data_IF_692681194915
#
_entry.id   IF_692681194915
#
_cell.length_a   1.000
_cell.length_b   1.000
_cell.length_c   1.000
_cell.angle_alpha   90.00
_cell.angle_beta   90.00
_cell.angle_gamma   90.00
#
_symmetry.space_group_name_H-M   'P 1'
#
loop_
_entity.id
_entity.type
_entity.pdbx_description
1 polymer ?
#
# COMPACT_ATOMS: atom_id res chain seq x y z
N UNK A 1 -34.36 50.11 -2.33
CA UNK A 1 -33.55 50.10 -0.95
C UNK A 1 -33.42 48.15 -1.08
N UNK A 2 -33.68 47.65 -2.18
CA UNK A 2 -33.67 46.22 -1.66
C UNK A 2 -32.46 45.21 -2.22
N UNK A 3 -31.67 46.24 -3.40
CA UNK A 3 -30.25 45.72 -3.34
C UNK A 3 -28.67 45.14 -2.20
N UNK A 4 -29.51 46.25 -1.75
CA UNK A 4 -28.17 46.12 -0.13
C UNK A 4 -28.43 44.94 0.78
N UNK A 5 -29.83 44.46 0.64
CA UNK A 5 -30.32 43.16 1.52
C UNK A 5 -29.91 41.81 1.10
N UNK A 6 -29.58 41.97 -0.23
CA UNK A 6 -29.01 40.95 -1.35
C UNK A 6 -27.48 40.01 -0.94
N UNK A 7 -26.65 41.10 -1.43
CA UNK A 7 -25.75 40.75 -1.03
C UNK A 7 -25.41 40.95 0.72
N UNK A 8 -25.87 41.53 1.59
CA UNK A 8 -25.62 40.71 2.77
C UNK A 8 -25.98 39.46 3.11
N UNK A 9 -27.13 38.81 2.33
CA UNK A 9 -26.87 37.73 2.42
C UNK A 9 -26.13 36.40 2.02
N UNK A 10 -25.86 36.73 0.70
CA UNK A 10 -24.86 36.25 0.23
C UNK A 10 -23.25 35.99 0.99
N UNK A 11 -23.08 37.15 1.78
CA UNK A 11 -22.09 37.12 1.94
C UNK A 11 -21.89 36.57 3.45
N UNK A 12 -23.15 36.42 4.20
CA UNK A 12 -23.56 35.63 5.08
C UNK A 12 -23.36 33.91 4.88
N UNK A 13 -23.89 33.35 3.51
CA UNK A 13 -23.86 32.05 3.42
C UNK A 13 -22.01 31.81 2.90
N UNK A 14 -21.49 32.67 2.30
CA UNK A 14 -20.03 32.47 2.38
C UNK A 14 -19.24 32.25 3.29
N UNK A 15 -19.73 33.57 4.40
CA UNK A 15 -18.83 32.95 5.56
C UNK A 15 -19.37 32.05 6.39
N UNK A 16 -20.64 31.37 6.39
CA UNK A 16 -20.94 30.26 7.20
C UNK A 16 -20.38 28.75 5.90
N UNK A 17 -19.93 28.85 4.97
CA UNK A 17 -18.87 27.87 4.32
C UNK A 17 -17.57 27.97 4.89
N UNK A 18 -17.26 29.19 4.62
CA UNK A 18 -15.68 29.32 5.26
C UNK A 18 -15.64 28.61 6.74
N UNK A 19 -16.47 28.96 8.14
CA UNK A 19 -16.22 28.02 8.92
C UNK A 19 -16.72 27.24 9.10
N UNK A 20 -17.31 26.41 8.20
CA UNK A 20 -17.68 24.73 8.27
C UNK A 20 -16.42 24.21 7.47
N UNK A 21 -15.24 24.73 6.94
CA UNK A 21 -14.33 24.37 6.27
C UNK A 21 -13.01 24.65 7.87
N UNK A 22 -13.62 25.37 8.70
CA UNK A 22 -12.37 25.66 9.55
C UNK A 22 -12.76 25.39 10.94
N UNK A 23 -13.76 24.13 11.34
CA UNK A 23 -13.89 23.65 13.05
C UNK A 23 -13.54 22.21 12.66
N UNK A 24 -12.74 21.99 12.32
CA UNK A 24 -11.83 20.14 12.52
C UNK A 24 -10.29 20.37 12.48
N UNK A 25 -9.60 21.37 12.95
CA UNK A 25 -8.35 21.25 13.50
C UNK A 25 -8.39 21.60 14.51
N UNK A 26 -8.94 20.53 15.52
CA UNK A 26 -8.61 20.37 16.77
C UNK A 26 -6.79 19.44 16.64
N UNK A 27 -5.61 19.80 16.75
CA UNK A 27 -4.57 19.47 16.86
C UNK A 27 -4.74 18.61 18.18
N UNK A 28 -5.02 17.81 18.44
CA UNK A 28 -3.78 16.72 19.33
C UNK A 28 -3.31 15.65 18.45
N UNK A 29 -1.91 15.87 18.49
CA UNK A 29 -0.91 15.24 17.55
C UNK A 29 -1.28 13.61 18.51
N UNK A 30 -2.52 12.95 17.27
CA UNK A 30 -2.57 11.60 16.77
C UNK A 30 -1.48 11.45 16.06
N UNK A 31 -1.44 10.40 16.08
CA UNK A 31 -0.55 9.21 15.23
C UNK A 31 -1.16 9.57 13.40
N UNK A 32 -0.34 10.32 12.79
CA UNK A 32 -0.99 10.83 11.63
C UNK A 32 -2.18 9.63 10.99
N UNK A 33 -3.33 9.94 10.93
CA UNK A 33 -3.85 8.91 10.59
C UNK A 33 -3.33 8.84 9.15
N UNK A 34 -2.78 8.75 8.61
CA UNK A 34 -2.57 9.10 7.34
C UNK A 34 -0.69 8.54 7.07
N UNK A 35 -0.43 7.87 5.49
CA UNK A 35 0.65 7.60 5.33
C UNK A 35 0.85 8.11 4.11
N UNK A 36 1.97 8.11 3.80
CA UNK A 36 2.70 8.74 2.56
C UNK A 36 2.88 7.82 1.24
N UNK A 37 2.69 7.16 0.73
CA UNK A 37 3.05 6.42 0.09
C UNK A 37 3.46 6.92 -1.59
N UNK A 38 4.80 6.56 -1.93
CA UNK A 38 5.46 6.55 -2.96
C UNK A 38 5.47 5.34 -3.65
N UNK A 39 4.94 5.19 -5.17
CA UNK A 39 5.22 4.23 -5.86
C UNK A 39 6.51 4.09 -7.36
N UNK A 40 7.41 3.47 -7.21
CA UNK A 40 8.62 4.19 -7.91
C UNK A 40 8.82 2.78 -8.98
N UNK A 41 8.28 3.18 -10.60
CA UNK A 41 8.52 2.22 -11.27
C UNK A 41 9.89 2.42 -12.38
N UNK A 42 11.18 1.48 -12.11
CA UNK A 42 12.17 1.88 -12.59
C UNK A 42 12.62 3.05 -13.08
N UNK A 43 12.88 4.11 -11.50
CA UNK A 43 13.05 4.83 -11.39
C UNK A 43 12.66 6.18 -11.71
N UNK A 44 11.15 6.05 -12.01
CA UNK A 44 9.94 6.91 -12.34
C UNK A 44 8.73 6.81 -11.58
N UNK A 45 8.52 7.85 -10.95
CA UNK A 45 7.73 8.18 -9.71
C UNK A 45 6.72 7.43 -10.49
N UNK A 46 5.44 6.68 -10.40
CA UNK A 46 4.45 6.44 -11.10
C UNK A 46 2.95 6.87 -9.94
N UNK A 47 2.91 6.63 -8.68
CA UNK A 47 2.43 6.99 -8.13
C UNK A 47 2.96 8.05 -6.49
N UNK A 48 2.06 8.92 -6.10
CA UNK A 48 2.86 9.57 -4.91
C UNK A 48 1.02 10.26 -3.84
N UNK A 49 1.18 9.40 -3.23
CA UNK A 49 -0.49 9.75 -3.01
C UNK A 49 -0.35 10.14 -1.31
N UNK A 50 -1.02 10.67 -0.38
CA UNK A 50 -1.27 10.71 1.00
C UNK A 50 -2.30 9.93 0.67
N UNK A 51 -2.36 8.75 1.62
CA UNK A 51 -3.06 7.64 1.98
C UNK A 51 -4.07 7.95 3.36
N UNK A 52 -5.07 8.23 3.79
CA UNK A 52 -5.64 7.90 4.76
C UNK A 52 -6.18 6.66 5.31
N UNK A 53 -6.17 5.87 6.86
CA UNK A 53 -6.37 4.73 7.11
C UNK A 53 -8.08 4.83 7.07
N UNK A 54 -8.38 6.38 7.38
CA UNK A 54 -10.47 6.56 7.32
C UNK A 54 -10.71 6.27 6.28
N UNK A 55 -9.90 6.49 5.18
CA UNK A 55 -10.30 6.74 3.68
C UNK A 55 -10.63 5.18 2.99
N UNK A 56 -9.49 4.22 3.51
CA UNK A 56 -9.85 2.92 3.70
C UNK A 56 -10.77 1.83 4.00
N UNK A 57 -10.99 2.70 5.48
CA UNK A 57 -11.79 1.76 6.30
C UNK A 57 -13.69 2.38 5.90
N UNK A 58 -13.40 3.20 4.98
CA UNK A 58 -14.83 3.60 4.74
C UNK A 58 -15.04 3.33 3.31
N UNK A 59 -14.07 2.30 2.67
CA UNK A 59 -14.55 1.75 1.64
C UNK A 59 -14.45 0.32 1.31
N UNK A 60 -13.76 -0.24 2.73
CA UNK A 60 -13.42 -1.76 2.88
C UNK A 60 -14.57 -2.29 3.95
N UNK A 61 -14.87 -1.18 4.97
CA UNK A 61 -14.97 -1.36 6.36
C UNK A 61 -13.87 -1.57 7.86
N UNK A 62 -14.36 -1.33 8.81
CA UNK A 62 -13.29 -1.31 9.82
C UNK A 62 -12.30 -2.13 9.65
N UNK A 63 -12.97 -3.38 9.47
CA UNK A 63 -12.07 -5.03 9.77
C UNK A 63 -11.71 -5.62 8.02
N UNK A 64 -11.85 -4.79 7.63
CA UNK A 64 -11.79 -4.66 5.50
C UNK A 64 -10.44 -5.03 5.24
N UNK A 65 -10.20 -5.73 3.84
CA UNK A 65 -8.93 -5.11 2.88
C UNK A 65 -9.54 -5.15 1.65
N UNK A 66 -8.65 -4.63 1.00
CA UNK A 66 -8.82 -4.57 -0.55
C UNK A 66 -8.34 -5.73 -1.28
N UNK A 67 -7.92 -6.27 -0.57
CA UNK A 67 -7.29 -7.63 -0.96
C UNK A 67 -8.24 -9.18 -0.15
N UNK A 68 -8.66 -10.21 -0.95
CA UNK A 68 -9.00 -11.55 0.17
C UNK A 68 -7.59 -11.89 0.88
N UNK A 69 -8.28 -12.47 2.03
CA UNK A 69 -7.69 -12.76 3.18
C UNK A 69 -7.92 -14.61 3.64
N UNK A 70 -8.89 -15.35 2.55
CA UNK A 70 -9.88 -16.52 2.92
C UNK A 70 -8.55 -17.49 2.87
N UNK A 71 -7.68 -17.79 2.40
CA UNK A 71 -6.65 -18.31 2.54
C UNK A 71 -5.79 -18.34 3.64
N UNK A 72 -5.86 -17.20 4.50
CA UNK A 72 -5.31 -17.06 5.47
C UNK A 72 -5.84 -16.99 6.88
N UNK A 73 -7.24 -16.97 6.95
CA UNK A 73 -8.20 -17.23 8.05
C UNK A 73 -7.49 -18.16 9.48
N UNK A 74 -7.37 -19.98 8.74
CA UNK A 74 -6.94 -20.27 9.64
C UNK A 74 -5.26 -20.05 10.22
N UNK A 75 -4.69 -19.01 9.95
CA UNK A 75 -3.12 -18.93 10.45
C UNK A 75 -3.37 -17.25 11.30
N UNK A 76 -4.41 -16.85 11.53
CA UNK A 76 -4.74 -15.92 11.76
C UNK A 76 -4.48 -15.56 13.33
N UNK A 77 -3.53 -15.59 14.00
CA UNK A 77 -3.79 -15.50 15.33
C UNK A 77 -2.86 -13.78 16.01
N UNK A 78 -1.81 -13.82 15.09
CA UNK A 78 -1.73 -12.29 14.59
C UNK A 78 -1.41 -11.74 13.98
N UNK A 79 -1.69 -12.12 12.33
CA UNK A 79 -0.87 -11.91 11.65
C UNK A 79 -1.02 -11.34 10.45
N UNK A 80 -2.40 -11.06 10.48
CA UNK A 80 -2.42 -9.86 9.24
C UNK A 80 -3.32 -8.83 10.29
N UNK A 81 -2.78 -7.63 9.53
CA UNK A 81 -3.61 -6.42 10.36
C UNK A 81 -4.32 -5.80 9.44
N UNK A 82 -5.27 -4.70 10.17
CA UNK A 82 -6.34 -4.27 9.78
C UNK A 82 -6.06 -2.42 10.07
N UNK A 83 -6.22 -1.55 9.25
CA UNK A 83 -5.55 -1.85 7.49
C UNK A 83 -3.66 -1.92 7.45
N UNK A 84 -3.72 -2.36 6.51
CA UNK A 84 -2.09 -2.90 6.20
C UNK A 84 -1.16 -1.81 5.06
N UNK A 85 -0.17 -1.96 4.83
CA UNK A 85 0.56 -1.53 4.10
C UNK A 85 0.21 -1.79 2.47
N UNK A 86 -0.24 -3.11 2.72
CA UNK A 86 -0.73 -3.78 1.47
C UNK A 86 -2.08 -2.76 0.41
N UNK A 87 -2.93 -2.46 1.71
CA UNK A 87 -4.21 -1.93 1.58
C UNK A 87 -3.93 -0.14 0.82
N UNK A 88 -2.98 0.31 1.53
CA UNK A 88 -2.05 1.49 1.18
C UNK A 88 -1.81 1.61 -0.10
N UNK A 89 -1.02 0.82 -0.37
CA UNK A 89 -0.15 0.41 -1.98
C UNK A 89 -1.52 0.73 -2.37
N UNK A 90 -2.28 -0.63 -2.91
CA UNK A 90 -3.49 -0.56 -3.53
C UNK A 90 -4.25 0.67 -3.52
N UNK A 91 -4.66 1.68 -2.40
CA UNK A 91 -5.47 3.01 -2.51
C UNK A 91 -4.67 3.94 -2.87
N UNK A 92 -3.04 3.95 -3.27
CA UNK A 92 -2.63 5.15 -3.66
C UNK A 92 -2.10 4.64 -5.32
N UNK A 93 -2.55 3.77 -5.23
CA UNK A 93 -2.40 3.72 -6.89
C UNK A 93 -3.82 3.70 -7.40
N UNK A 94 -4.67 3.11 -7.39
CA UNK A 94 -6.28 3.40 -7.55
C UNK A 94 -6.45 5.01 -7.41
N UNK A 95 -5.94 5.69 -6.64
CA UNK A 95 -5.58 7.48 -6.17
C UNK A 95 -5.15 8.05 -7.67
N UNK A 96 -3.83 7.71 -7.74
CA UNK A 96 -3.49 8.51 -9.30
C UNK A 96 -4.16 7.50 -10.59
N UNK A 97 -4.29 6.83 -10.90
CA UNK A 97 -5.25 5.78 -12.32
C UNK A 97 -6.39 6.59 -11.73
N UNK A 98 -6.99 6.91 -11.27
CA UNK A 98 -8.96 7.22 -10.58
C UNK A 98 -9.48 5.99 -11.20
N UNK A 99 -9.30 4.85 -10.63
CA UNK A 99 -9.88 3.39 -10.06
C UNK A 99 -10.18 3.17 -9.10
N UNK A 100 -10.80 2.18 -9.08
CA UNK A 100 -11.64 1.75 -7.33
C UNK A 100 -10.56 0.49 -7.14
N UNK A 101 -10.36 0.96 -6.35
CA UNK A 101 -9.35 0.00 -5.00
C UNK A 101 -10.35 -1.06 -5.00
N UNK A 102 -11.06 -1.58 -4.41
CA UNK A 102 -11.88 -2.48 -4.39
C UNK A 102 -11.74 -3.62 -5.59
N UNK A 103 -11.59 -3.15 -6.61
CA UNK A 103 -11.91 -4.19 -8.18
C UNK A 103 -10.06 -4.45 -8.66
N UNK A 104 -9.21 -3.57 -7.93
CA UNK A 104 -8.26 -3.42 -8.35
C UNK A 104 -7.01 -4.51 -8.08
N UNK A 105 -7.18 -5.18 -6.69
CA UNK A 105 -6.38 -6.26 -6.64
C UNK A 105 -6.84 -7.55 -6.40
N UNK A 106 -6.20 -8.27 -7.51
CA UNK A 106 -6.81 -9.81 -7.72
C UNK A 106 -5.93 -10.64 -7.14
N UNK A 107 -6.28 -11.70 -6.90
CA UNK A 107 -5.44 -12.93 -6.06
C UNK A 107 -5.54 -14.19 -7.37
N UNK A 108 -4.47 -14.36 -7.47
CA UNK A 108 -3.49 -15.50 -8.29
C UNK A 108 -2.78 -16.16 -8.09
N UNK A 109 -3.59 -17.24 -7.60
CA UNK A 109 -2.55 -18.72 -7.26
C UNK A 109 -1.62 -19.44 -8.43
N UNK A 110 -0.67 -19.26 -7.53
CA UNK A 110 0.43 -20.12 -9.33
C UNK A 110 -0.23 -19.91 -10.43
N UNK A 111 -0.41 -18.39 -11.05
CA UNK A 111 -0.88 -18.04 -12.17
C UNK A 111 -0.07 -16.83 -12.77
N UNK A 112 -0.24 -16.80 -14.15
CA UNK A 112 0.32 -16.16 -14.89
C UNK A 112 -1.30 -14.67 -15.09
N UNK A 113 -1.34 -13.75 -14.33
CA UNK A 113 -2.73 -13.00 -14.64
C UNK A 113 -1.69 -11.56 -15.28
N UNK A 114 -1.95 -11.23 -16.22
CA UNK A 114 -1.30 -10.77 -17.00
C UNK A 114 -2.42 -9.34 -17.39
N UNK A 115 -3.75 -10.04 -16.98
CA UNK A 115 -4.95 -8.84 -17.36
C UNK A 115 -5.27 -7.82 -15.77
N UNK A 116 -4.62 -8.10 -15.10
CA UNK A 116 -4.52 -6.52 -13.76
C UNK A 116 -3.58 -5.97 -13.66
N UNK A 117 -3.82 -4.38 -13.44
CA UNK A 117 -2.62 -3.84 -12.90
C UNK A 117 -1.70 -4.25 -11.70
N UNK A 118 -2.44 -4.65 -10.70
CA UNK A 118 -2.44 -5.34 -9.34
C UNK A 118 -2.81 -6.75 -9.30
N UNK A 119 -1.81 -7.71 -8.95
CA UNK A 119 -1.93 -9.19 -8.25
C UNK A 119 -1.37 -9.64 -7.53
N UNK A 120 -1.80 -10.51 -6.79
CA UNK A 120 -1.00 -11.21 -5.23
C UNK A 120 -1.45 -12.44 -5.28
N UNK A 121 -0.25 -13.05 -4.35
CA UNK A 121 -0.47 -14.20 -3.99
C UNK A 121 0.14 -14.45 -2.52
N UNK A 122 -0.17 -15.85 -2.31
CA UNK A 122 0.23 -16.12 -0.30
C UNK A 122 1.45 -16.33 -0.52
N UNK A 123 2.55 -16.45 0.16
CA UNK A 123 3.88 -17.10 0.53
C UNK A 123 3.36 -17.81 1.82
N UNK A 124 3.14 -19.21 1.24
CA UNK A 124 2.91 -20.07 2.14
C UNK A 124 3.66 -20.98 2.97
N UNK A 125 5.32 -20.32 2.81
CA UNK A 125 6.82 -21.18 2.87
C UNK A 125 7.28 -20.07 3.37
N UNK A 126 7.18 -18.73 4.02
CA UNK A 126 8.30 -17.53 3.93
C UNK A 126 9.57 -18.25 5.08
N UNK A 127 11.04 -17.32 4.75
CA UNK A 127 11.88 -17.96 5.28
C UNK A 127 11.80 -17.45 6.84
N UNK A 128 11.02 -16.80 7.09
CA UNK A 128 10.64 -16.13 8.45
C UNK A 128 9.32 -16.48 8.91
N UNK A 129 8.61 -17.49 9.78
CA UNK A 129 7.27 -17.83 9.71
C UNK A 129 5.86 -17.01 10.20
N UNK A 130 6.05 -15.15 9.47
CA UNK A 130 5.21 -14.83 8.96
C UNK A 130 4.60 -15.26 7.24
N UNK A 131 3.67 -15.86 7.12
CA UNK A 131 3.04 -15.94 5.84
C UNK A 131 2.67 -14.50 5.74
N UNK A 132 2.51 -14.04 4.26
CA UNK A 132 2.27 -12.65 4.13
C UNK A 132 2.04 -12.17 2.30
N UNK A 133 1.49 -11.52 2.18
CA UNK A 133 1.45 -10.97 0.42
C UNK A 133 2.62 -10.70 -0.39
N UNK A 134 2.59 -11.51 -1.79
CA UNK A 134 4.20 -11.06 -2.30
C UNK A 134 3.06 -10.48 -3.53
N UNK A 135 3.08 -9.18 -3.89
CA UNK A 135 2.92 -9.19 -5.27
C UNK A 135 3.20 -9.35 -6.51
N UNK A 136 2.43 -10.56 -6.94
CA UNK A 136 3.11 -10.96 -8.53
C UNK A 136 3.06 -9.97 -9.24
N UNK A 137 2.08 -8.82 -9.49
CA UNK A 137 2.33 -7.95 -10.58
C UNK A 137 1.74 -6.48 -9.78
N UNK A 138 2.63 -5.47 -9.76
CA UNK A 138 2.05 -4.26 -9.64
C UNK A 138 2.96 -3.45 -10.70
N UNK A 139 1.72 -2.25 -11.07
CA UNK A 139 1.55 -1.43 -12.48
C UNK A 139 1.95 -2.21 -13.43
N UNK A 140 1.15 -3.53 -13.39
CA UNK A 140 1.58 -4.60 -14.57
C UNK A 140 2.69 -4.66 -15.02
N UNK A 141 3.61 -5.03 -13.87
CA UNK A 141 5.57 -5.23 -13.68
C UNK A 141 5.41 -6.21 -12.80
N UNK A 142 5.82 -7.47 -13.31
CA UNK A 142 6.05 -8.52 -12.21
C UNK A 142 7.75 -8.55 -12.06
N UNK A 143 8.56 -9.51 -11.23
CA UNK A 143 9.73 -9.92 -10.82
C UNK A 143 10.39 -10.55 -12.66
N UNK A 144 11.56 -10.24 -12.98
CA UNK A 144 12.20 -10.64 -14.20
C UNK A 144 13.82 -10.53 -13.94
N UNK A 145 14.26 -11.45 -15.07
CA UNK A 145 15.69 -11.52 -15.11
C UNK A 145 16.16 -12.35 -13.58
N UNK A 146 15.67 -12.81 -12.73
CA UNK A 146 16.10 -13.91 -11.69
C UNK A 146 17.24 -14.56 -12.18
N UNK A 147 18.06 -14.48 -11.38
CA UNK A 147 19.11 -15.99 -11.39
C UNK A 147 19.46 -15.88 -9.89
N UNK A 148 20.22 -17.16 -9.69
CA UNK A 148 20.46 -17.99 -8.72
C UNK A 148 21.79 -18.41 -8.76
N UNK A 149 22.95 -18.02 -7.83
CA UNK A 149 24.23 -18.64 -8.03
C UNK A 149 24.87 -19.06 -7.05
N UNK A 150 24.98 -20.33 -6.95
CA UNK A 150 25.74 -20.77 -5.58
C UNK A 150 27.13 -20.43 -5.75
N UNK A 151 27.42 -19.55 -4.41
CA UNK A 151 28.91 -19.06 -4.67
C UNK A 151 30.06 -19.84 -4.50
N UNK A 152 29.99 -21.10 -3.75
CA UNK A 152 30.82 -22.78 -3.42
C UNK A 152 31.53 -22.18 -1.63
N UNK A 153 31.00 -20.85 -1.14
CA UNK A 153 30.94 -21.09 0.38
C UNK A 153 29.77 -21.15 1.06
N UNK A 154 28.66 -21.94 0.69
CA UNK A 154 27.63 -22.11 1.85
C UNK A 154 26.60 -21.00 1.49
N UNK A 155 26.83 -20.11 0.59
CA UNK A 155 25.61 -18.60 0.09
C UNK A 155 24.96 -18.54 -1.36
N UNK A 156 23.87 -18.41 -1.70
CA UNK A 156 23.64 -17.94 -2.68
C UNK A 156 23.25 -16.55 -3.15
N UNK A 157 23.53 -16.14 -4.40
CA UNK A 157 23.74 -14.83 -4.49
C UNK A 157 22.34 -14.54 -5.63
N UNK A 158 21.13 -14.29 -4.99
CA UNK A 158 20.05 -13.49 -5.93
C UNK A 158 20.68 -12.41 -6.78
N UNK A 159 20.01 -12.95 -8.00
CA UNK A 159 19.84 -11.38 -8.81
C UNK A 159 18.67 -11.02 -9.37
N UNK A 160 17.99 -9.98 -9.48
CA UNK A 160 16.62 -10.17 -10.54
C UNK A 160 16.15 -8.45 -10.04
N UNK A 161 14.98 -8.55 -11.22
CA UNK A 161 14.75 -6.73 -11.17
C UNK A 161 13.52 -7.39 -9.77
N UNK A 162 12.86 -6.90 -8.84
CA UNK A 162 11.95 -6.95 -8.03
C UNK A 162 11.24 -5.83 -7.19
N UNK A 163 10.11 -5.71 -6.81
CA UNK A 163 9.93 -4.59 -5.85
C UNK A 163 10.13 -4.74 -4.90
N UNK A 164 11.04 -3.73 -4.33
CA UNK A 164 11.16 -3.61 -2.72
C UNK A 164 10.07 -2.43 -2.05
N UNK A 165 10.08 -3.08 -0.73
CA UNK A 165 9.25 -2.57 0.27
C UNK A 165 10.09 -1.79 1.10
N UNK A 166 9.88 -0.68 1.44
CA UNK A 166 10.74 0.73 2.46
C UNK A 166 9.63 0.99 3.37
N UNK A 167 9.74 0.83 4.25
CA UNK A 167 8.74 1.56 5.50
C UNK A 167 9.31 2.51 6.32
N UNK A 168 8.97 3.61 6.75
CA UNK A 168 9.93 4.84 7.00
C UNK A 168 11.25 4.63 6.92
N UNK A 169 11.86 4.92 5.72
CA UNK A 169 12.93 4.78 5.37
C UNK A 169 13.98 3.94 5.25
N UNK A 170 13.61 2.31 5.91
CA UNK A 170 14.11 1.33 6.34
C UNK A 170 13.25 0.23 4.95
N UNK A 171 13.84 -0.82 4.59
CA UNK A 171 13.58 -1.83 3.75
C UNK A 171 13.43 -3.14 4.59
N UNK A 172 12.42 -3.35 4.47
CA UNK A 172 11.26 -4.14 5.01
C UNK A 172 11.16 -5.56 4.74
N UNK A 173 11.86 -6.58 5.67
CA UNK A 173 11.83 -7.84 5.54
C UNK A 173 10.56 -8.55 5.80
N UNK A 174 9.42 -7.75 6.25
CA UNK A 174 7.76 -8.31 6.03
C UNK A 174 6.92 -7.49 4.85
N UNK A 175 6.01 -8.59 4.54
CA UNK A 175 5.37 -8.61 4.25
C UNK A 175 4.55 -7.46 4.11
N UNK A 176 4.06 -6.46 2.98
CA UNK A 176 3.31 -5.32 3.27
C UNK A 176 1.81 -5.50 3.96
N UNK A 177 1.22 -7.40 4.07
CA UNK A 177 -0.08 -7.41 4.85
C UNK A 177 -0.07 -7.61 6.34
N UNK A 178 1.31 -7.88 6.68
CA UNK A 178 1.92 -7.87 7.98
C UNK A 178 2.21 -6.63 8.71
N UNK A 179 2.03 -5.48 8.24
CA UNK A 179 2.83 -4.24 8.65
C UNK A 179 1.34 -3.66 8.82
N UNK A 180 0.99 -2.98 10.23
CA UNK A 180 -0.03 -2.08 10.72
C UNK A 180 0.32 -0.83 10.25
N UNK A 181 -0.80 -0.02 9.50
CA UNK A 181 -0.98 0.92 9.31
C UNK A 181 -0.66 1.89 9.97
N UNK A 182 -1.07 1.94 11.13
CA UNK A 182 -1.29 3.12 12.21
C UNK A 182 0.36 2.99 13.09
N UNK A 183 0.51 2.52 12.45
CA UNK A 183 2.35 2.93 13.13
C UNK A 183 3.69 2.99 12.13
N UNK A 184 3.02 3.39 10.68
CA UNK A 184 3.94 3.61 9.49
C UNK A 184 3.34 4.94 9.01
N UNK A 185 4.56 6.39 8.69
CA UNK A 185 4.28 7.50 8.32
C UNK A 185 4.44 7.48 6.71
N UNK A 186 5.60 6.44 6.29
CA UNK A 186 5.73 6.66 5.05
C UNK A 186 6.05 4.89 4.21
N UNK A 187 6.06 5.32 2.93
CA UNK A 187 5.99 3.72 2.37
C UNK A 187 6.39 4.01 1.03
N UNK A 188 7.58 3.49 0.50
CA UNK A 188 8.12 3.38 -0.50
C UNK A 188 8.08 1.58 -0.74
N UNK A 189 7.39 2.24 -2.15
CA UNK A 189 7.27 0.62 -2.99
C UNK A 189 8.08 0.48 -4.24
N UNK A 190 9.72 0.62 -4.80
CA UNK A 190 10.33 0.42 -5.61
C UNK A 190 10.48 -0.77 -6.64
N UNK A 191 10.09 -0.60 -7.80
CA UNK A 191 10.87 -1.64 -8.90
C UNK A 191 12.36 -1.21 -9.51
N UNK A 192 13.07 -2.23 -8.80
CA UNK A 192 14.30 -2.04 -9.38
C UNK A 192 15.01 -3.38 -9.10
N UNK A 193 16.48 -3.48 -9.75
CA UNK A 193 17.22 -4.62 -10.14
C UNK A 193 17.95 -4.47 -8.46
N UNK A 194 18.38 -6.06 -7.58
CA UNK A 194 18.75 -6.49 -6.64
C UNK A 194 19.72 -7.52 -6.63
N UNK A 195 20.71 -7.41 -6.20
CA UNK A 195 21.35 -8.18 -5.79
C UNK A 195 21.21 -8.67 -4.04
N UNK A 196 21.29 -9.78 -3.77
CA UNK A 196 21.10 -10.55 -2.56
C UNK A 196 22.00 -11.89 -1.96
N UNK A 197 23.11 -11.77 -1.29
CA UNK A 197 23.36 -12.69 -1.04
C UNK A 197 23.42 -13.69 0.50
N UNK A 198 22.57 -14.91 0.00
CA UNK A 198 21.85 -15.16 1.09
C UNK A 198 22.23 -16.63 1.96
N UNK A 199 22.54 -17.44 2.94
CA UNK A 199 23.11 -18.54 3.40
C UNK A 199 22.20 -19.88 3.14
N UNK A 200 22.74 -20.35 2.08
CA UNK A 200 21.90 -21.57 1.57
C UNK A 200 21.30 -22.35 2.65
N UNK A 201 19.93 -22.82 2.51
CA UNK A 201 19.02 -23.48 3.23
C UNK A 201 19.45 -24.81 3.30
#
# INVERSE_FOLDING_TARGET
MRLKNLVKRMVGVVLAMVMVFSMSMSVFAAPSGTVDVTIINKGSTVAEQTVSISAIQAEVGTDGHYYTTTPYTDYDTEGVKVPTVADALIKAYAMENSLNALTLATYTPGGSSTSYAISYDWDLHPYVGNPGIYFLYFDWVTTANESFVDNGDGTTTYTGDTWILDVDGNESSLYASNIDLSTVSEVVFEYKQVSYTYPNS
#
